data_IF_322000354278
#
_entry.id   IF_322000354278
#
_cell.length_a   1.000
_cell.length_b   1.000
_cell.length_c   1.000
_cell.angle_alpha   90.00
_cell.angle_beta   90.00
_cell.angle_gamma   90.00
#
_symmetry.space_group_name_H-M   'P 1'
#
loop_
_entity.id
_entity.type
_entity.pdbx_description
1 polymer ?
#
# COMPACT_ATOMS: atom_id res chain seq x y z
N UNK A 1 -0.98 26.93 -10.35
CA UNK A 1 -0.63 28.01 -9.97
C UNK A 1 -1.25 28.88 -8.96
N UNK A 2 -0.52 28.97 -8.03
CA UNK A 2 -1.41 29.67 -7.16
C UNK A 2 -0.43 29.83 -5.61
N UNK A 3 -0.07 30.95 -5.52
CA UNK A 3 1.56 31.12 -4.71
C UNK A 3 1.20 31.48 -3.10
N UNK A 4 1.88 30.23 -2.77
CA UNK A 4 2.25 30.28 -1.14
C UNK A 4 3.66 31.37 -0.75
N UNK A 5 3.10 32.02 -0.91
CA UNK A 5 4.04 33.22 -0.32
C UNK A 5 3.97 33.36 1.14
N UNK A 6 5.08 33.69 1.54
CA UNK A 6 5.83 33.42 3.07
C UNK A 6 4.35 34.42 3.81
N UNK A 7 3.60 33.50 4.63
CA UNK A 7 2.75 34.01 5.56
C UNK A 7 2.95 34.57 6.83
N UNK A 8 2.67 35.39 7.41
CA UNK A 8 3.03 35.96 8.82
C UNK A 8 2.98 34.77 9.62
N UNK A 9 3.53 34.55 10.31
CA UNK A 9 3.65 33.43 11.83
C UNK A 9 3.23 34.45 13.02
N UNK A 10 2.63 33.58 13.94
CA UNK A 10 2.65 34.31 15.11
C UNK A 10 3.12 34.10 16.07
N UNK A 11 3.75 34.65 17.51
CA UNK A 11 4.82 34.05 18.25
C UNK A 11 4.53 32.53 18.28
N UNK A 12 3.21 32.34 18.72
CA UNK A 12 2.83 31.11 19.01
C UNK A 12 3.12 30.04 18.03
N UNK A 13 2.83 30.11 16.51
CA UNK A 13 3.03 29.46 15.43
C UNK A 13 4.54 29.17 15.14
N UNK A 14 5.64 30.26 15.56
CA UNK A 14 6.59 30.45 15.25
C UNK A 14 7.12 29.10 16.58
N UNK A 15 6.99 29.24 17.63
CA UNK A 15 6.96 29.01 18.93
C UNK A 15 6.84 27.15 18.80
N UNK A 16 5.87 26.75 18.55
CA UNK A 16 5.50 25.53 17.96
C UNK A 16 6.69 24.76 17.29
N UNK A 17 6.45 25.56 16.04
CA UNK A 17 7.59 24.80 14.50
C UNK A 17 9.11 25.49 15.46
N UNK A 18 9.42 26.01 16.11
CA UNK A 18 10.70 26.08 16.34
C UNK A 18 11.06 25.34 17.51
N UNK A 19 9.97 24.57 18.41
CA UNK A 19 10.29 23.80 19.50
C UNK A 19 10.23 22.36 18.85
N UNK A 20 9.21 21.73 17.57
CA UNK A 20 9.55 21.09 17.05
C UNK A 20 10.88 20.38 16.15
N UNK A 21 11.31 21.51 15.60
CA UNK A 21 12.42 21.54 14.60
C UNK A 21 13.75 21.03 15.71
N UNK A 22 13.91 21.72 16.79
CA UNK A 22 14.53 21.54 17.88
C UNK A 22 14.86 20.08 18.40
N UNK A 23 13.69 19.82 18.82
CA UNK A 23 13.48 18.23 19.29
C UNK A 23 13.46 16.91 18.13
N UNK A 24 13.54 17.34 17.08
CA UNK A 24 13.88 16.69 15.76
C UNK A 24 12.37 16.14 15.48
N UNK A 25 11.28 16.62 15.99
CA UNK A 25 10.16 16.07 15.88
C UNK A 25 9.36 16.90 14.41
N UNK A 26 9.31 15.47 13.61
CA UNK A 26 8.34 15.31 11.95
C UNK A 26 7.36 14.92 12.17
N UNK A 27 6.29 14.66 13.34
CA UNK A 27 5.15 14.14 13.73
C UNK A 27 4.92 15.09 15.00
N UNK A 28 4.11 16.05 14.49
CA UNK A 28 3.42 16.75 15.80
C UNK A 28 1.90 16.19 15.70
N UNK A 29 2.09 15.72 17.35
CA UNK A 29 0.92 15.56 17.98
C UNK A 29 0.32 16.18 19.05
N UNK A 30 -1.12 16.09 18.58
CA UNK A 30 -2.26 17.48 19.53
C UNK A 30 -1.48 17.26 21.08
N UNK A 31 -0.89 15.55 21.55
CA UNK A 31 -0.32 15.51 23.33
C UNK A 31 0.70 16.57 22.97
N UNK A 32 1.63 16.33 22.19
CA UNK A 32 2.92 17.46 21.92
C UNK A 32 2.63 18.65 21.78
N UNK A 33 1.90 19.13 21.44
CA UNK A 33 1.47 20.71 21.20
C UNK A 33 0.55 20.75 22.22
N UNK A 34 -0.46 20.37 22.79
CA UNK A 34 -1.06 20.59 24.54
C UNK A 34 0.32 20.90 25.51
N UNK A 35 1.34 20.42 25.44
CA UNK A 35 2.25 20.76 26.47
C UNK A 35 3.18 21.82 26.52
N UNK A 36 3.00 22.14 25.16
CA UNK A 36 3.14 23.79 24.36
C UNK A 36 2.98 24.89 25.19
N UNK A 37 1.49 24.69 24.78
CA UNK A 37 0.29 26.00 25.17
C UNK A 37 -0.48 25.63 26.36
N UNK A 38 -0.67 26.52 27.64
CA UNK A 38 -1.31 26.48 28.17
C UNK A 38 -2.74 26.36 28.44
N UNK A 39 -3.57 26.22 27.18
CA UNK A 39 -5.16 25.84 26.49
C UNK A 39 -5.17 25.42 26.15
N UNK A 40 -5.93 23.99 25.89
CA UNK A 40 -6.72 23.75 24.59
C UNK A 40 -7.07 23.58 23.50
N UNK A 41 -7.79 25.45 23.92
CA UNK A 41 -8.60 26.03 22.37
C UNK A 41 -7.36 26.61 22.01
N UNK A 42 -5.93 27.49 22.42
CA UNK A 42 -5.16 27.94 21.93
C UNK A 42 -4.43 27.12 21.23
N UNK A 43 -4.29 25.95 21.41
CA UNK A 43 -3.51 24.44 20.81
C UNK A 43 -4.22 24.57 19.58
N UNK A 44 -5.07 24.05 19.71
CA UNK A 44 -6.61 23.85 18.27
C UNK A 44 -6.22 24.87 17.53
N UNK A 45 -6.10 25.97 17.64
CA UNK A 45 -6.84 27.51 16.91
C UNK A 45 -4.73 27.37 16.42
N UNK A 46 -3.96 27.25 16.97
CA UNK A 46 -1.98 26.88 16.17
C UNK A 46 -1.97 26.27 15.43
N UNK A 47 -2.57 25.01 15.78
CA UNK A 47 -2.76 23.80 14.76
C UNK A 47 -2.75 23.67 13.58
N UNK A 48 -4.69 24.28 13.52
CA UNK A 48 -5.12 25.09 12.22
C UNK A 48 -5.34 25.95 11.73
N UNK A 49 -4.53 27.28 12.22
CA UNK A 49 -3.45 28.15 11.47
C UNK A 49 -2.75 28.00 10.69
N UNK A 50 -1.48 26.94 11.57
CA UNK A 50 -0.45 26.59 10.61
C UNK A 50 -0.96 25.60 9.66
N UNK A 51 -1.98 24.51 9.83
CA UNK A 51 -2.35 24.13 8.64
C UNK A 51 -3.08 24.82 7.58
N UNK A 52 -3.33 25.49 7.57
CA UNK A 52 -4.71 26.70 6.56
C UNK A 52 -2.60 26.98 5.77
N UNK A 53 -1.81 27.91 6.56
CA UNK A 53 -0.88 28.62 6.12
C UNK A 53 0.13 27.44 5.47
N UNK A 54 -0.09 26.39 5.25
CA UNK A 54 0.71 24.91 4.37
C UNK A 54 1.60 24.82 5.51
N UNK A 55 1.81 25.14 6.78
CA UNK A 55 3.03 24.80 7.90
C UNK A 55 3.00 23.36 8.35
N UNK A 56 2.17 22.84 8.12
CA UNK A 56 1.73 21.32 8.71
C UNK A 56 0.70 20.54 7.71
N UNK A 57 0.92 19.51 6.85
CA UNK A 57 0.17 18.73 7.02
C UNK A 57 -0.58 17.90 7.51
N UNK A 58 -1.87 18.09 7.87
CA UNK A 58 -3.51 16.99 8.77
C UNK A 58 -3.03 15.59 8.02
N UNK A 59 -2.42 14.75 8.74
CA UNK A 59 -2.63 13.05 8.96
C UNK A 59 -3.69 12.64 9.01
N UNK A 60 -4.34 12.82 10.41
CA UNK A 60 -5.43 12.52 11.09
C UNK A 60 -5.30 13.40 12.31
N UNK A 61 -6.78 13.49 12.82
CA UNK A 61 -7.60 14.75 13.83
C UNK A 61 -5.93 14.44 14.27
N UNK A 62 -5.46 15.17 14.99
CA UNK A 62 -4.41 15.33 16.38
C UNK A 62 -3.21 14.53 15.76
N UNK A 63 -3.19 14.39 14.51
CA UNK A 63 -1.78 14.40 14.11
C UNK A 63 -1.16 14.73 12.80
N UNK A 64 0.00 15.50 12.44
CA UNK A 64 0.41 16.63 11.60
C UNK A 64 1.57 16.19 11.50
N UNK A 65 2.04 16.30 10.02
CA UNK A 65 3.36 16.42 9.64
C UNK A 65 4.02 18.00 9.30
N UNK A 66 5.12 17.99 10.08
CA UNK A 66 5.63 19.52 10.00
C UNK A 66 6.21 19.37 8.66
N UNK A 67 6.27 21.13 7.70
CA UNK A 67 6.54 21.13 6.80
C UNK A 67 7.71 21.98 6.87
N UNK A 68 9.19 21.53 6.82
CA UNK A 68 10.53 22.60 7.44
C UNK A 68 10.42 24.05 6.96
N UNK A 69 10.87 24.47 7.87
CA UNK A 69 11.13 25.95 7.64
C UNK A 69 12.14 26.48 6.12
N UNK A 70 13.23 25.37 5.91
CA UNK A 70 14.35 25.01 4.93
C UNK A 70 13.64 24.86 3.63
N UNK A 71 12.20 24.74 3.26
CA UNK A 71 11.56 24.48 2.06
C UNK A 71 11.02 25.54 1.54
N UNK A 72 11.95 26.20 0.37
CA UNK A 72 12.00 27.42 -0.48
C UNK A 72 10.31 27.19 -0.51
N UNK A 73 9.72 28.85 -0.66
CA UNK A 73 8.65 28.54 -0.80
C UNK A 73 7.36 27.86 -0.48
N UNK A 74 7.50 27.05 0.46
CA UNK A 74 6.63 25.90 1.24
C UNK A 74 6.54 24.81 0.07
N UNK A 75 7.36 24.83 -0.31
CA UNK A 75 7.60 24.01 -1.86
C UNK A 75 8.03 22.58 -1.26
N UNK A 76 7.76 21.62 -0.44
CA UNK A 76 7.89 20.38 -0.31
C UNK A 76 6.96 18.93 -0.13
N UNK A 77 7.16 18.32 -0.75
CA UNK A 77 6.59 16.99 -0.81
C UNK A 77 7.20 16.09 0.02
N UNK A 78 6.65 15.51 1.17
CA UNK A 78 7.01 14.10 1.93
C UNK A 78 7.04 13.26 0.85
N UNK A 79 8.13 11.79 1.29
CA UNK A 79 7.98 10.64 0.37
C UNK A 79 6.55 9.81 0.71
N UNK A 80 5.45 9.59 -0.27
CA UNK A 80 4.37 9.19 -0.03
C UNK A 80 4.19 7.67 1.07
N UNK A 81 5.58 6.74 0.89
CA UNK A 81 5.70 5.97 1.87
C UNK A 81 5.51 6.17 3.04
N UNK A 82 6.68 7.56 3.73
CA UNK A 82 6.87 7.94 4.60
C UNK A 82 5.67 8.70 5.56
N UNK A 83 4.53 9.26 4.60
CA UNK A 83 3.14 9.78 5.06
C UNK A 83 2.49 8.60 5.37
N UNK A 84 2.45 7.40 4.44
CA UNK A 84 1.66 6.49 4.70
C UNK A 84 2.05 5.72 6.05
N UNK A 85 3.03 5.20 6.49
CA UNK A 85 3.91 5.10 7.71
C UNK A 85 3.62 5.93 9.00
N UNK A 86 3.47 7.17 9.15
CA UNK A 86 3.84 8.16 9.98
C UNK A 86 2.08 8.22 10.21
N UNK A 87 1.02 8.27 9.03
CA UNK A 87 -0.65 7.68 9.02
C UNK A 87 -1.01 6.33 9.94
N UNK A 88 0.26 5.44 9.30
CA UNK A 88 -0.30 4.16 10.09
C UNK A 88 -0.42 4.28 11.59
N UNK A 89 1.37 4.81 12.19
CA UNK A 89 1.33 4.59 13.18
C UNK A 89 1.81 3.56 13.65
N UNK A 90 0.88 2.99 15.09
CA UNK A 90 1.16 1.45 15.40
C UNK A 90 -0.08 0.88 14.64
N UNK A 91 -0.77 1.10 13.99
CA UNK A 91 -1.72 0.00 13.46
C UNK A 91 -0.58 -1.06 12.53
N UNK A 92 -0.53 -2.35 12.45
CA UNK A 92 -0.11 -2.98 11.59
C UNK A 92 -0.62 -2.86 10.10
N UNK A 93 0.87 -2.67 9.51
CA UNK A 93 -0.12 -2.38 7.66
C UNK A 93 1.66 -2.73 6.83
N UNK A 94 1.11 -3.03 5.87
CA UNK A 94 2.01 -2.65 4.65
C UNK A 94 1.47 -1.94 3.03
N UNK A 95 2.26 -1.12 2.76
CA UNK A 95 1.49 -0.85 1.34
C UNK A 95 1.83 -1.45 0.38
N UNK A 96 1.06 -1.71 -0.55
CA UNK A 96 0.84 -3.43 -1.23
C UNK A 96 -0.05 -2.49 -2.61
N UNK A 97 -0.37 -3.86 -3.20
CA UNK A 97 -1.66 -3.62 -4.32
C UNK A 97 -0.94 -3.06 -5.46
N UNK A 98 -1.54 -2.07 -5.91
CA UNK A 98 -0.93 -1.35 -7.14
C UNK A 98 -0.10 -0.56 -6.89
N UNK A 99 0.62 0.16 -6.03
CA UNK A 99 1.65 0.95 -5.52
C UNK A 99 2.70 -0.07 -5.19
N UNK A 100 2.47 -1.68 -5.08
CA UNK A 100 3.77 -2.28 -4.93
C UNK A 100 3.44 -3.32 -6.34
N UNK A 101 2.66 -2.92 -7.35
CA UNK A 101 2.40 -3.81 -8.56
C UNK A 101 4.08 -2.39 -9.50
N UNK A 102 3.53 -1.36 -9.38
CA UNK A 102 4.86 -0.44 -9.54
C UNK A 102 5.79 -0.30 -9.40
N UNK A 103 5.84 -0.24 -7.94
CA UNK A 103 7.41 -0.30 -7.44
C UNK A 103 8.52 -1.88 -8.27
N UNK A 104 7.39 -2.73 -8.31
CA UNK A 104 8.51 -4.09 -8.52
C UNK A 104 8.02 -4.51 -9.84
N UNK A 105 8.16 -3.43 -10.62
CA UNK A 105 7.79 -3.48 -12.28
C UNK A 105 7.04 -4.62 -12.80
N UNK A 106 5.85 -4.72 -12.10
CA UNK A 106 4.38 -5.42 -12.63
C UNK A 106 3.70 -4.60 -13.90
N UNK A 107 3.55 -3.61 -13.66
CA UNK A 107 2.96 -2.59 -14.60
C UNK A 107 3.85 -1.17 -14.98
N UNK A 108 3.63 -0.53 -15.80
CA UNK A 108 4.61 0.59 -16.09
C UNK A 108 3.40 1.44 -15.95
N UNK A 109 2.19 1.59 -15.85
CA UNK A 109 1.09 2.86 -14.78
C UNK A 109 1.62 3.30 -13.39
N UNK A 110 1.58 4.44 -13.62
CA UNK A 110 1.35 4.98 -12.53
C UNK A 110 0.72 5.47 -11.63
N UNK A 111 0.79 4.21 -10.35
CA UNK A 111 -0.53 4.78 -9.38
C UNK A 111 -0.70 6.37 -9.00
N UNK A 112 -2.32 6.81 -9.28
CA UNK A 112 -2.49 8.14 -9.04
C UNK A 112 -2.66 7.62 -7.08
N UNK A 113 -2.55 6.57 -6.35
CA UNK A 113 -3.26 6.09 -5.10
C UNK A 113 -2.32 5.11 -4.50
N UNK A 114 -1.65 5.51 -2.99
CA UNK A 114 -1.18 4.28 -2.53
C UNK A 114 -2.22 3.96 -1.45
N UNK A 115 -2.14 2.66 -1.47
CA UNK A 115 -2.81 1.29 -1.26
C UNK A 115 -2.03 1.26 -0.05
N UNK A 116 -2.55 0.88 1.26
CA UNK A 116 -2.23 0.49 2.45
C UNK A 116 -3.18 -0.73 2.91
N UNK A 117 -2.70 -1.73 2.57
CA UNK A 117 -3.14 -2.75 3.36
C UNK A 117 -2.72 -3.04 4.63
N UNK A 118 -3.93 -3.01 5.92
CA UNK A 118 -4.32 -2.79 7.24
C UNK A 118 -4.92 -3.77 8.16
N UNK A 119 -4.46 -3.74 9.17
CA UNK A 119 -5.76 -4.53 10.20
C UNK A 119 -6.87 -3.47 10.73
N UNK A 120 -6.95 -2.79 10.69
CA UNK A 120 -7.62 -1.56 11.59
C UNK A 120 -8.68 -0.82 10.49
N UNK A 121 -8.04 0.00 9.43
CA UNK A 121 -9.02 1.20 8.64
C UNK A 121 -9.05 0.70 7.84
N UNK A 122 -10.29 1.14 7.00
CA UNK A 122 -11.01 1.04 5.94
C UNK A 122 -11.59 2.48 5.55
N UNK A 123 -10.62 3.28 4.91
CA UNK A 123 -10.61 4.76 4.26
C UNK A 123 -10.23 5.06 3.56
N UNK A 124 -10.43 6.06 2.78
CA UNK A 124 -9.91 6.75 1.37
C UNK A 124 -9.68 8.65 2.16
N UNK A 125 -8.56 8.71 1.63
CA UNK A 125 -7.40 10.04 2.32
C UNK A 125 -6.83 10.80 1.13
N UNK A 126 -6.96 12.22 1.16
CA UNK A 126 -6.38 12.64 0.12
C UNK A 126 -5.37 13.79 1.50
N UNK A 127 -4.04 13.51 1.49
CA UNK A 127 -3.04 14.03 2.36
C UNK A 127 -2.20 14.85 1.77
N UNK A 128 -2.35 16.10 1.45
CA UNK A 128 -1.53 16.98 0.31
C UNK A 128 -2.39 16.60 -0.76
N UNK A 129 -1.23 16.47 -1.87
CA UNK A 129 -1.73 16.25 -2.97
C UNK A 129 -1.62 14.90 -3.52
N UNK A 130 -1.52 13.56 -2.56
CA UNK A 130 -1.45 12.74 -2.72
C UNK A 130 -2.75 11.72 -2.49
N UNK A 131 -3.36 10.61 -3.43
CA UNK A 131 -4.81 10.25 -2.24
C UNK A 131 -4.07 8.80 -2.02
N UNK A 132 -4.56 8.39 -0.83
CA UNK A 132 -4.41 7.21 -0.06
C UNK A 132 -5.27 6.03 0.11
N UNK A 133 -5.39 4.87 0.33
CA UNK A 133 -6.09 4.38 0.22
C UNK A 133 -5.80 3.20 1.18
N UNK A 134 -6.49 3.05 2.20
CA UNK A 134 -6.42 2.32 3.66
C UNK A 134 -7.16 1.38 3.63
N UNK A 135 -6.90 -0.12 3.70
CA UNK A 135 -7.58 -1.06 2.91
C UNK A 135 -7.32 -1.80 4.62
N UNK A 136 -8.49 -2.40 5.03
CA UNK A 136 -8.45 -3.10 5.67
C UNK A 136 -8.40 -4.97 5.46
N UNK A 137 -7.77 -5.56 5.67
CA UNK A 137 -7.46 -7.22 5.43
C UNK A 137 -7.59 -7.56 7.00
N UNK A 138 -7.94 -9.19 6.22
CA UNK A 138 -8.15 -10.54 7.27
C UNK A 138 -6.63 -10.45 7.85
N UNK A 139 -6.45 -10.84 9.06
CA UNK A 139 -5.22 -11.35 9.74
C UNK A 139 -4.44 -12.48 8.71
N UNK A 140 -5.38 -13.31 8.10
CA UNK A 140 -5.17 -14.45 7.48
C UNK A 140 -4.13 -13.91 5.79
N UNK A 141 -4.40 -12.74 5.60
CA UNK A 141 -3.52 -12.06 4.54
C UNK A 141 -2.31 -11.36 4.42
N UNK A 142 -1.61 -11.07 6.12
CA UNK A 142 -1.41 -9.85 6.59
C UNK A 142 0.39 -11.12 6.67
N UNK A 143 1.11 -10.97 5.70
CA UNK A 143 2.60 -11.63 5.86
C UNK A 143 3.35 -11.42 4.00
N UNK A 144 4.39 -11.53 4.17
CA UNK A 144 5.12 -11.49 3.10
C UNK A 144 5.52 -9.86 3.41
N UNK A 145 5.82 -9.08 4.32
CA UNK A 145 6.24 -7.76 4.86
C UNK A 145 7.59 -7.82 4.46
N UNK A 146 8.17 -6.78 3.79
CA UNK A 146 9.31 -6.50 3.92
C UNK A 146 9.89 -4.68 4.88
N UNK A 147 10.84 -4.57 5.15
CA UNK A 147 11.05 -3.53 5.41
C UNK A 147 12.42 -2.47 4.69
N UNK A 148 11.59 -1.34 4.41
CA UNK A 148 12.77 -0.04 3.29
C UNK A 148 12.85 0.73 4.62
N UNK A 149 13.99 1.44 4.26
CA UNK A 149 14.12 2.27 5.34
C UNK A 149 14.19 3.65 4.12
N UNK A 150 13.65 4.53 4.63
CA UNK A 150 13.18 6.09 3.97
C UNK A 150 13.10 7.15 4.60
N UNK A 151 14.35 7.77 4.32
CA UNK A 151 14.18 9.43 5.12
C UNK A 151 14.02 9.28 6.85
N UNK A 152 14.92 8.13 6.96
CA UNK A 152 15.43 7.31 8.55
C UNK A 152 13.80 6.74 9.80
N UNK A 153 13.00 6.97 8.33
CA UNK A 153 11.69 5.59 8.87
C UNK A 153 11.58 4.47 7.87
N UNK A 154 11.19 3.44 9.03
CA UNK A 154 11.34 2.45 8.35
C UNK A 154 9.51 2.43 8.07
N UNK A 155 9.82 1.54 7.07
CA UNK A 155 8.05 1.42 6.48
C UNK A 155 8.09 -0.15 5.63
N UNK A 156 6.82 -0.86 5.79
CA UNK A 156 6.87 -2.26 5.91
C UNK A 156 5.78 -2.25 4.13
N UNK A 157 6.27 -2.93 3.83
CA UNK A 157 5.88 -2.81 2.20
C UNK A 157 5.74 -4.48 1.96
N UNK A 158 4.61 -5.25 0.84
CA UNK A 158 4.81 -6.48 0.15
C UNK A 158 6.35 -6.63 -0.55
N UNK A 159 6.60 -7.87 0.03
CA UNK A 159 7.87 -8.26 -0.72
C UNK A 159 7.12 -8.56 -2.28
N UNK A 160 8.57 -9.04 -2.91
CA UNK A 160 8.06 -9.40 -4.71
C UNK A 160 7.00 -10.57 -4.89
N UNK A 161 7.47 -11.73 -4.06
CA UNK A 161 6.14 -12.97 -4.36
C UNK A 161 4.97 -12.44 -3.89
N UNK A 162 5.19 -11.52 -2.34
CA UNK A 162 3.69 -11.49 -1.74
C UNK A 162 2.78 -10.75 -2.74
N UNK A 163 3.63 -9.50 -3.20
CA UNK A 163 3.23 -9.20 -4.80
C UNK A 163 2.74 -9.39 -5.56
N UNK A 164 2.74 -10.64 -6.13
CA UNK A 164 2.16 -11.17 -7.27
C UNK A 164 1.29 -11.98 -6.70
N UNK A 165 1.20 -12.55 -5.58
CA UNK A 165 -0.07 -13.46 -4.89
C UNK A 165 -1.00 -12.37 -5.25
N UNK A 166 -0.91 -10.63 -4.69
CA UNK A 166 -2.09 -10.02 -4.54
C UNK A 166 -2.27 -9.40 -5.77
N UNK A 167 -1.16 -9.23 -7.08
CA UNK A 167 -2.04 -9.11 -8.06
C UNK A 167 -2.60 -10.11 -9.07
N UNK A 168 -2.24 -11.56 -8.63
CA UNK A 168 -3.26 -12.73 -9.14
C UNK A 168 -4.77 -12.03 -8.80
N UNK A 169 -4.61 -12.11 -6.88
CA UNK A 169 -5.66 -11.84 -6.42
C UNK A 169 -7.09 -10.35 -7.03
N UNK A 170 -5.94 -9.61 -7.24
CA UNK A 170 -6.75 -8.26 -7.28
C UNK A 170 -5.60 -7.68 -8.75
N UNK A 171 -5.75 -7.95 -9.67
CA UNK A 171 -5.19 -7.90 -11.50
C UNK A 171 -5.32 -6.20 -11.45
N UNK A 172 -4.56 -5.45 -12.25
CA UNK A 172 -5.08 -4.22 -13.16
C UNK A 172 -5.25 -4.49 -14.83
N UNK A 173 -6.05 -3.77 -15.10
CA UNK A 173 -6.25 -3.49 -16.90
C UNK A 173 -6.62 -4.75 -16.95
N UNK A 174 -6.28 -5.61 -18.44
CA UNK A 174 -7.08 -6.67 -19.09
C UNK A 174 -6.01 -7.92 -18.48
N UNK A 175 -7.11 -8.84 -18.05
CA UNK A 175 -6.33 -10.19 -17.36
C UNK A 175 -4.89 -11.10 -18.30
N UNK A 176 -5.32 -10.62 -19.52
CA UNK A 176 -4.54 -11.25 -20.51
C UNK A 176 -3.28 -10.60 -20.34
N UNK A 177 -2.65 -9.40 -19.62
CA UNK A 177 -1.57 -9.33 -19.16
C UNK A 177 -0.48 -9.92 -18.20
N UNK A 178 -1.89 -11.05 -17.15
CA UNK A 178 -1.31 -11.48 -15.46
C UNK A 178 0.02 -12.29 -16.72
N UNK A 179 -0.49 -13.83 -17.62
CA UNK A 179 0.53 -14.59 -17.45
C UNK A 179 1.80 -14.22 -18.08
N UNK A 180 1.92 -13.08 -18.84
CA UNK A 180 3.41 -12.43 -19.37
C UNK A 180 4.19 -11.91 -17.93
N UNK A 181 3.37 -11.03 -17.37
CA UNK A 181 4.22 -10.55 -16.05
C UNK A 181 4.09 -11.34 -15.22
N UNK A 182 3.68 -12.65 -14.97
CA UNK A 182 4.30 -13.66 -13.97
C UNK A 182 5.21 -14.70 -14.88
N UNK A 183 5.00 -14.90 -16.14
CA UNK A 183 6.37 -15.31 -17.11
C UNK A 183 7.96 -14.63 -16.64
N UNK A 184 7.35 -13.15 -16.82
CA UNK A 184 8.75 -12.66 -16.59
C UNK A 184 9.40 -12.12 -14.78
N UNK A 185 8.41 -12.08 -14.28
CA UNK A 185 8.64 -11.83 -12.75
C UNK A 185 9.15 -13.53 -12.32
N UNK A 186 8.52 -14.52 -12.57
CA UNK A 186 9.26 -15.83 -11.91
C UNK A 186 10.73 -16.41 -12.44
N UNK A 187 11.70 -15.63 -12.83
CA UNK A 187 12.79 -15.52 -13.13
C UNK A 187 13.80 -14.66 -11.88
N UNK A 188 12.46 -13.89 -11.07
CA UNK A 188 13.52 -12.42 -10.15
C UNK A 188 12.81 -13.08 -8.89
N UNK A 189 12.10 -14.08 -8.65
CA UNK A 189 11.85 -14.45 -7.44
C UNK A 189 11.93 -15.86 -6.72
N UNK A 190 11.89 -15.61 -5.98
CA UNK A 190 12.02 -17.33 -4.59
C UNK A 190 10.76 -17.70 -5.21
N UNK A 191 10.72 -18.83 -5.99
CA UNK A 191 9.87 -19.15 -6.75
C UNK A 191 9.09 -20.30 -5.36
N UNK A 192 10.03 -21.50 -4.20
CA UNK A 192 9.38 -21.96 -2.98
C UNK A 192 9.09 -21.25 -2.42
N UNK A 193 9.10 -19.45 -1.89
CA UNK A 193 8.64 -18.91 -1.03
C UNK A 193 7.50 -18.31 -1.67
N UNK A 194 7.35 -18.35 -3.26
CA UNK A 194 5.95 -17.88 -4.05
C UNK A 194 4.96 -18.94 -3.60
N UNK A 195 5.09 -20.18 -3.88
CA UNK A 195 4.31 -21.43 -4.02
C UNK A 195 3.95 -21.32 -2.08
N UNK A 196 4.60 -21.15 -1.47
CA UNK A 196 4.38 -20.74 0.11
C UNK A 196 3.16 -20.25 0.42
N UNK A 197 3.91 -18.62 -0.34
CA UNK A 197 2.71 -17.64 -0.27
C UNK A 197 1.68 -18.05 -0.32
N UNK A 198 1.02 -17.88 -1.69
CA UNK A 198 0.11 -19.04 -2.55
C UNK A 198 -0.58 -19.62 -1.79
N UNK A 199 -0.25 -20.98 -1.02
CA UNK A 199 -0.64 -21.81 -0.29
C UNK A 199 -1.42 -21.62 0.97
N UNK A 200 -0.81 -20.58 2.00
CA UNK A 200 -0.88 -19.41 2.82
C UNK A 200 -1.93 -18.23 2.65
N UNK A 201 -2.42 -18.19 1.23
CA UNK A 201 -3.31 -17.13 0.82
C UNK A 201 -4.90 -17.64 1.25
N UNK A 202 -6.07 -16.91 1.90
CA UNK A 202 -7.30 -17.61 2.12
C UNK A 202 -7.86 -17.90 1.02
N UNK A 203 -7.50 -17.35 -0.04
CA UNK A 203 -8.48 -17.33 -1.53
C UNK A 203 -8.60 -18.64 -2.05
N UNK A 204 -8.83 -19.64 -2.28
CA UNK A 204 -8.60 -20.83 -3.42
C UNK A 204 -8.89 -20.23 -4.79
N UNK A 205 -9.52 -19.15 -5.19
CA UNK A 205 -9.96 -19.20 -6.58
C UNK A 205 -8.57 -18.56 -7.04
N UNK A 206 -7.61 -17.97 -6.26
CA UNK A 206 -6.25 -17.70 -6.41
C UNK A 206 -5.29 -18.57 -6.61
N UNK A 207 -5.18 -19.74 -6.26
CA UNK A 207 -4.45 -20.70 -6.13
C UNK A 207 -4.39 -21.95 -7.70
N UNK A 208 -5.81 -21.39 -7.65
CA UNK A 208 -6.32 -22.09 -9.29
C UNK A 208 -5.94 -21.00 -10.07
N UNK A 209 -6.23 -20.00 -10.01
CA UNK A 209 -5.51 -18.89 -11.58
C UNK A 209 -3.67 -19.46 -11.51
N UNK A 210 -3.51 -19.13 -10.29
CA UNK A 210 -1.98 -19.18 -10.35
C UNK A 210 -1.44 -20.94 -10.91
N UNK A 211 -2.16 -21.66 -10.41
CA UNK A 211 -1.68 -23.07 -10.66
C UNK A 211 -1.91 -22.89 -12.69
N UNK A 212 -2.92 -22.24 -13.08
CA UNK A 212 -3.21 -22.56 -14.00
C UNK A 212 -2.12 -21.76 -14.92
N UNK A 213 -1.86 -20.44 -14.30
CA UNK A 213 -0.81 -20.00 -15.33
C UNK A 213 0.75 -20.38 -15.09
N UNK A 214 0.78 -21.19 -13.87
CA UNK A 214 2.15 -22.12 -14.04
C UNK A 214 2.82 -23.23 -14.68
N UNK A 215 1.25 -23.75 -14.88
CA UNK A 215 1.00 -24.79 -16.10
C UNK A 215 1.03 -24.24 -17.28
N UNK A 216 0.53 -23.69 -17.75
CA UNK A 216 0.69 -22.98 -19.10
C UNK A 216 2.25 -21.93 -19.28
N UNK A 217 2.78 -21.97 -18.14
CA UNK A 217 4.53 -21.12 -18.19
C UNK A 217 5.44 -22.26 -18.93
N UNK A 218 5.14 -23.46 -18.22
CA UNK A 218 5.47 -25.06 -18.40
C UNK A 218 6.97 -25.14 -17.42
N UNK A 219 5.98 -24.51 -15.69
CA UNK A 219 6.76 -24.81 -14.61
C UNK A 219 6.89 -26.42 -14.65
N UNK A 220 8.15 -26.88 -13.83
CA UNK A 220 7.81 -27.96 -12.90
C UNK A 220 7.00 -28.97 -12.61
N UNK A 221 6.64 -30.13 -13.00
CA UNK A 221 5.34 -31.01 -12.47
C UNK A 221 5.23 -30.75 -10.83
N UNK A 222 6.80 -31.08 -9.88
CA UNK A 222 7.06 -30.65 -8.65
C UNK A 222 6.71 -29.43 -8.01
N UNK A 223 6.64 -28.56 -8.69
CA UNK A 223 5.80 -27.02 -8.34
C UNK A 223 4.32 -27.70 -8.20
N UNK A 224 4.19 -27.73 -9.41
CA UNK A 224 2.21 -27.68 -9.38
C UNK A 224 1.80 -28.78 -8.83
N UNK A 225 2.12 -29.62 -8.63
CA UNK A 225 2.11 -30.74 -7.04
C UNK A 225 1.65 -29.86 -5.73
N UNK A 226 2.88 -29.16 -5.62
CA UNK A 226 2.73 -28.37 -4.24
C UNK A 226 1.65 -27.48 -3.94
N UNK A 227 1.11 -26.80 -4.87
CA UNK A 227 -0.21 -26.38 -5.15
C UNK A 227 -1.21 -26.81 -4.87
N UNK A 228 -1.66 -27.63 -5.83
CA UNK A 228 -3.06 -28.51 -5.99
C UNK A 228 -3.18 -29.44 -4.72
N UNK A 229 -1.96 -30.08 -3.92
CA UNK A 229 -2.57 -30.32 -2.63
C UNK A 229 -3.19 -29.57 -1.85
N UNK A 230 -3.29 -28.26 -2.06
CA UNK A 230 -4.32 -27.50 -1.22
C UNK A 230 -5.13 -26.68 -1.90
N UNK A 231 -5.90 -27.40 -2.99
CA UNK A 231 -6.82 -26.44 -4.35
C UNK A 231 -7.94 -26.39 -3.66
N UNK A 232 -8.53 -26.52 -2.66
CA UNK A 232 -10.22 -26.55 -1.92
C UNK A 232 -10.62 -27.55 -2.71
N UNK A 233 -12.06 -27.70 -2.43
CA UNK A 233 -12.92 -28.69 -2.95
C UNK A 233 -12.97 -28.40 -4.64
N UNK A 234 -12.84 -30.27 -5.38
CA UNK A 234 -12.38 -30.33 -6.52
C UNK A 234 -13.61 -30.28 -7.15
N UNK A 235 -14.36 -29.67 -7.01
CA UNK A 235 -15.85 -29.74 -7.93
C UNK A 235 -16.42 -28.47 -8.28
N UNK A 236 -15.27 -27.34 -7.61
CA UNK A 236 -15.66 -25.87 -7.70
C UNK A 236 -15.05 -25.59 -8.77
N UNK A 237 -15.75 -24.67 -9.92
CA UNK A 237 -15.04 -24.16 -11.19
C UNK A 237 -15.02 -22.67 -10.81
N UNK A 238 -13.97 -22.26 -10.93
CA UNK A 238 -13.63 -20.77 -10.89
C UNK A 238 -13.42 -19.96 -12.54
N UNK A 239 -13.61 -19.14 -12.54
CA UNK A 239 -13.19 -18.12 -13.92
C UNK A 239 -12.04 -17.51 -13.69
N UNK A 240 -11.13 -17.77 -14.82
CA UNK A 240 -9.41 -17.03 -15.12
C UNK A 240 -9.47 -15.46 -14.77
N UNK A 241 -10.14 -14.96 -15.64
CA UNK A 241 -10.39 -13.47 -15.67
C UNK A 241 -11.69 -13.54 -14.83
N UNK A 242 -11.09 -12.60 -13.28
CA UNK A 242 -12.14 -11.98 -12.35
C UNK A 242 -12.88 -11.04 -12.94
N UNK A 243 -12.26 -10.07 -13.83
CA UNK A 243 -12.98 -9.35 -14.17
C UNK A 243 -14.22 -8.90 -15.62
N UNK A 244 -13.33 -10.36 -15.88
CA UNK A 244 -15.14 -11.05 -17.23
C UNK A 244 -15.85 -11.81 -16.21
N UNK A 245 -17.85 -11.48 -15.98
CA UNK A 245 -17.92 -12.97 -14.79
C UNK A 245 -18.44 -13.97 -15.85
N UNK A 246 -18.60 -14.23 -17.39
CA UNK A 246 -18.66 -14.96 -18.11
C UNK A 246 -18.20 -16.02 -17.97
N UNK A 247 -19.14 -16.91 -17.59
CA UNK A 247 -18.93 -17.97 -17.43
C UNK A 247 -18.39 -19.24 -18.69
N UNK A 248 -18.55 -18.53 -19.86
CA UNK A 248 -18.15 -19.18 -21.30
C UNK A 248 -16.85 -19.22 -21.23
N UNK A 249 -16.60 -20.76 -22.12
CA UNK A 249 -14.95 -20.46 -22.29
C UNK A 249 -15.26 -22.05 -22.10
N UNK A 250 -13.19 -22.58 -22.29
CA UNK A 250 -12.73 -23.42 -22.35
C UNK A 250 -12.46 -24.29 -21.15
N UNK A 251 -12.51 -25.48 -20.36
CA UNK A 251 -12.61 -26.04 -19.19
C UNK A 251 -11.07 -26.45 -18.96
N UNK A 252 -10.00 -25.88 -18.16
CA UNK A 252 -9.57 -26.61 -17.51
C UNK A 252 -9.39 -27.50 -16.30
N UNK A 253 -9.39 -28.80 -16.77
CA UNK A 253 -9.72 -29.89 -15.80
C UNK A 253 -8.80 -29.53 -14.46
N UNK A 254 -7.43 -29.76 -14.94
CA UNK A 254 -6.68 -30.01 -13.64
C UNK A 254 -6.75 -28.97 -13.07
N UNK A 255 -6.85 -27.26 -13.33
CA UNK A 255 -7.19 -26.80 -11.69
C UNK A 255 -8.56 -26.48 -11.69
N UNK A 256 -9.39 -26.60 -12.21
CA UNK A 256 -10.65 -26.34 -12.47
C UNK A 256 -11.37 -25.03 -12.55
N UNK A 257 -10.61 -24.73 -13.86
CA UNK A 257 -10.60 -23.34 -14.51
C UNK A 257 -11.52 -23.32 -15.82
N UNK A 258 -12.56 -22.33 -15.69
CA UNK A 258 -13.13 -21.71 -17.09
C UNK A 258 -12.49 -20.82 -17.57
N UNK A 259 -11.40 -20.69 -18.99
CA UNK A 259 -10.53 -19.85 -19.55
C UNK A 259 -12.05 -18.61 -20.24
N UNK A 260 -11.83 -17.86 -19.34
CA UNK A 260 -13.42 -16.70 -20.03
C UNK A 260 -12.18 -15.39 -20.68
N UNK A 261 -11.71 -15.99 -22.04
CA UNK A 261 -11.10 -14.74 -22.41
C UNK A 261 -11.38 -14.42 -23.78
#
# INVERSE_FOLDING_TARGET
>A
MGGNRYSNLSKDELYLISRAEYERQRLITSEFANCLFASPKRTAEVLDALTRKGRLLQLQRGKYLLVPIKAPNQQWAPNEFVVAALWMGEVPYYIGYFTMYNYWGLTEQIPQTVFILNLKKNTKKTIGDVKYEALKIDEKKYFGIRKIKLEGIDICISDKERTLVDFIYNPIGSFNNVANVLKECLAEIDLDKFINYLNRFPVVSVRKRAGFFLSEIGCKDSVLKKLQKNNGREDTYVVLDPTNKSRKGKINQEWKIIVNR
#
